data_IF_734284509572
#
_entry.id   IF_734284509572
#
_cell.length_a   1.000
_cell.length_b   1.000
_cell.length_c   1.000
_cell.angle_alpha   90.00
_cell.angle_beta   90.00
_cell.angle_gamma   90.00
#
_symmetry.space_group_name_H-M   'P 1'
#
loop_
_entity.id
_entity.type
_entity.pdbx_description
1 polymer ?
#
# COMPACT_ATOMS: atom_id res chain seq x y z
N UNK A 1 -13.55 16.10 4.83
CA UNK A 1 -13.38 14.33 3.73
C UNK A 1 -13.38 13.75 4.87
N UNK A 2 -14.30 12.38 4.64
CA UNK A 2 -14.44 11.50 5.08
C UNK A 2 -13.26 10.15 5.52
N UNK A 3 -13.70 9.25 6.56
CA UNK A 3 -12.30 8.64 6.47
C UNK A 3 -11.89 7.69 5.27
N UNK A 4 -13.43 7.41 4.33
CA UNK A 4 -13.29 6.25 3.66
C UNK A 4 -12.30 7.36 2.19
N UNK A 5 -12.75 8.42 1.98
CA UNK A 5 -11.81 9.01 0.92
C UNK A 5 -10.71 9.14 1.50
N UNK A 6 -10.06 9.27 3.10
CA UNK A 6 -8.95 9.58 3.14
C UNK A 6 -8.02 8.50 2.58
N UNK A 7 -8.74 6.75 3.38
CA UNK A 7 -8.24 6.01 3.78
C UNK A 7 -8.12 5.36 1.38
N UNK A 8 -8.66 5.74 0.80
CA UNK A 8 -8.49 5.63 -0.39
C UNK A 8 -7.34 6.72 -1.06
N UNK A 9 -7.07 7.45 -0.64
CA UNK A 9 -6.39 8.81 -1.06
C UNK A 9 -4.80 8.20 -0.82
N UNK A 10 -4.39 7.46 0.70
CA UNK A 10 -3.69 6.94 1.21
C UNK A 10 -3.00 5.69 0.62
N UNK A 11 -4.48 5.14 0.57
CA UNK A 11 -3.73 3.73 -0.33
C UNK A 11 -3.01 3.69 -1.74
N UNK A 12 -3.71 4.91 -3.12
CA UNK A 12 -3.15 5.59 -3.86
C UNK A 12 -1.71 6.00 -4.46
N UNK A 13 -1.49 6.76 -2.73
CA UNK A 13 -0.03 7.29 -2.65
C UNK A 13 0.91 6.20 -2.34
N UNK A 14 0.22 5.15 -1.82
CA UNK A 14 1.16 3.98 -1.42
C UNK A 14 1.38 3.32 -3.21
N UNK A 15 0.39 3.17 -3.64
CA UNK A 15 0.56 2.58 -5.23
C UNK A 15 1.84 3.21 -5.72
N UNK A 16 1.19 4.54 -6.04
CA UNK A 16 2.03 5.71 -6.79
C UNK A 16 3.87 5.27 -6.46
N UNK A 17 3.76 5.05 -5.09
CA UNK A 17 5.28 4.67 -4.74
C UNK A 17 5.26 3.27 -5.38
N UNK A 18 4.96 2.58 -4.79
CA UNK A 18 5.11 1.19 -6.08
C UNK A 18 5.71 1.62 -7.44
N UNK A 19 4.88 2.64 -8.09
CA UNK A 19 5.00 2.39 -9.03
C UNK A 19 5.97 3.09 -10.04
N UNK A 20 6.50 4.32 -9.16
CA UNK A 20 7.60 4.89 -8.79
C UNK A 20 9.14 4.37 -8.54
N UNK A 21 9.11 3.33 -7.94
CA UNK A 21 10.08 2.46 -7.06
C UNK A 21 10.22 1.09 -8.37
N UNK A 22 9.39 0.60 -8.50
CA UNK A 22 9.12 -0.37 -9.69
C UNK A 22 8.98 -0.62 -10.82
N UNK A 23 8.97 -1.47 -11.78
CA UNK A 23 8.87 -1.82 -13.13
C UNK A 23 8.34 -2.13 -13.69
N UNK A 24 7.49 -2.27 -15.42
CA UNK A 24 6.81 -3.04 -16.16
C UNK A 24 5.40 -3.52 -15.32
N UNK A 25 5.60 -4.74 -14.74
CA UNK A 25 3.96 -5.36 -14.78
C UNK A 25 3.68 -5.43 -13.23
N UNK A 26 4.97 -5.36 -12.93
CA UNK A 26 4.36 -5.44 -10.94
C UNK A 26 3.31 -4.53 -10.36
N UNK A 27 3.41 -2.90 -10.80
CA UNK A 27 2.03 -2.27 -10.37
C UNK A 27 1.10 -2.58 -10.90
N UNK A 28 0.86 -2.44 -12.01
CA UNK A 28 -0.23 -3.81 -12.40
C UNK A 28 -0.81 -4.96 -11.52
N UNK A 29 -0.05 -5.46 -11.09
CA UNK A 29 -0.53 -6.99 -10.58
C UNK A 29 -0.21 -6.50 -9.07
N UNK A 30 -0.22 -5.39 -8.69
CA UNK A 30 -0.70 -5.51 -7.27
C UNK A 30 -1.34 -4.34 -6.89
N UNK A 31 -2.28 -4.54 -5.46
CA UNK A 31 -3.18 -3.57 -4.80
C UNK A 31 -2.50 -2.82 -3.67
N UNK A 32 -2.98 -2.24 -3.03
CA UNK A 32 -2.85 -1.95 -1.50
C UNK A 32 -3.87 -1.44 -0.92
N UNK A 33 -4.42 -2.36 0.73
CA UNK A 33 -5.17 -2.09 1.53
C UNK A 33 -5.18 -1.65 2.75
N UNK A 34 -5.51 -0.92 2.79
CA UNK A 34 -4.94 -0.38 4.71
C UNK A 34 -5.97 -1.36 5.43
N UNK A 35 -5.19 -1.98 6.45
CA UNK A 35 -5.72 -2.72 7.39
C UNK A 35 -6.25 -1.96 8.75
N UNK A 36 -5.48 -0.92 8.97
CA UNK A 36 -5.48 -0.85 10.60
C UNK A 36 -5.05 0.93 10.42
N UNK A 37 -6.18 1.75 10.94
CA UNK A 37 -4.78 3.24 11.13
C UNK A 37 -5.24 3.19 12.70
N UNK A 38 -4.82 4.08 13.40
CA UNK A 38 -4.48 4.74 14.90
C UNK A 38 -3.64 5.62 14.91
N UNK A 39 -4.34 6.55 15.82
CA UNK A 39 -3.51 7.81 16.18
C UNK A 39 -3.09 7.76 17.62
N UNK A 40 -1.98 7.93 17.92
CA UNK A 40 -0.80 7.67 18.83
C UNK A 40 0.09 8.80 19.24
N UNK A 41 -0.27 9.36 20.65
CA UNK A 41 1.14 10.58 20.73
C UNK A 41 1.09 11.87 18.99
N UNK A 42 0.14 11.73 18.52
CA UNK A 42 0.19 12.75 17.61
C UNK A 42 0.92 11.85 16.16
N UNK A 43 1.32 10.69 16.50
CA UNK A 43 1.62 9.88 14.89
C UNK A 43 0.26 9.14 14.60
N UNK A 44 0.07 9.08 13.33
CA UNK A 44 -0.78 8.78 12.26
C UNK A 44 0.19 7.28 12.42
N UNK A 45 -0.67 6.19 12.96
CA UNK A 45 -0.02 4.77 12.48
C UNK A 45 -0.88 4.45 11.34
N UNK A 46 -0.07 3.49 10.79
CA UNK A 46 -0.92 2.74 9.22
C UNK A 46 -0.32 1.90 9.29
N UNK A 47 -1.01 0.80 8.86
CA UNK A 47 -0.91 -0.92 8.86
C UNK A 47 -1.01 -0.77 7.21
N UNK A 48 -0.42 -1.34 6.32
CA UNK A 48 -1.26 -1.97 5.43
C UNK A 48 -0.77 -2.67 4.06
N UNK A 49 -1.56 -3.76 3.75
CA UNK A 49 -1.09 -4.58 2.75
C UNK A 49 -0.74 -4.21 1.21
N UNK A 50 0.39 -4.87 0.68
CA UNK A 50 0.64 -4.75 -0.51
C UNK A 50 0.02 -6.29 -0.94
N UNK A 51 -1.14 -6.61 -1.49
CA UNK A 51 -1.31 -7.34 -2.58
C UNK A 51 -0.36 -7.80 -3.60
N UNK A 52 -0.25 -8.83 -4.12
CA UNK A 52 0.28 -9.45 -5.27
C UNK A 52 -0.01 -10.56 -5.86
N UNK A 53 -0.69 -11.13 -6.89
CA UNK A 53 -0.68 -12.44 -7.73
C UNK A 53 0.32 -13.38 -7.68
N UNK A 54 1.82 -13.26 -7.60
CA UNK A 54 2.42 -14.12 -7.32
C UNK A 54 3.59 -14.05 -6.35
N UNK A 55 3.78 -15.24 -6.03
CA UNK A 55 5.29 -14.94 -5.43
C UNK A 55 6.89 -14.15 -5.96
N UNK A 56 7.21 -14.12 -7.10
CA UNK A 56 7.97 -13.46 -7.86
C UNK A 56 7.30 -11.88 -7.81
N UNK A 57 6.06 -11.58 -7.98
CA UNK A 57 6.14 -10.16 -7.38
C UNK A 57 6.76 -9.80 -6.11
N UNK A 58 5.96 -10.70 -5.09
CA UNK A 58 6.55 -10.32 -3.89
C UNK A 58 7.78 -10.19 -3.72
N UNK A 59 8.33 -10.75 -4.33
CA UNK A 59 10.51 -11.08 -4.27
C UNK A 59 10.63 -9.67 -4.78
N UNK A 60 10.31 -9.11 -5.94
CA UNK A 60 10.83 -8.03 -6.55
C UNK A 60 10.07 -6.68 -5.37
N UNK A 61 8.97 -6.56 -5.04
CA UNK A 61 8.59 -5.50 -3.98
C UNK A 61 9.66 -5.44 -2.58
N UNK A 62 9.75 -6.56 -2.19
CA UNK A 62 10.36 -6.78 -1.07
C UNK A 62 12.42 -6.31 -1.29
N UNK A 63 12.60 -7.02 -2.40
CA UNK A 63 14.15 -6.44 -2.80
C UNK A 63 14.84 -7.13 -2.29
N UNK A 64 16.38 -6.81 -2.74
CA UNK A 64 17.26 -7.69 -2.13
C UNK A 64 17.33 -7.11 -0.40
N UNK A 65 17.49 -8.10 0.28
CA UNK A 65 17.95 -7.78 2.10
C UNK A 65 16.66 -6.57 2.37
N UNK A 66 15.35 -6.93 1.89
CA UNK A 66 14.25 -5.38 2.25
C UNK A 66 14.29 -4.29 1.38
N UNK A 67 15.16 -3.86 0.63
CA UNK A 67 15.80 -2.59 0.41
C UNK A 67 14.47 -2.05 -0.30
N UNK A 68 14.02 -2.87 -1.48
CA UNK A 68 12.92 -2.04 -2.23
C UNK A 68 11.77 -1.81 -1.28
N UNK A 69 10.98 -2.23 -0.49
CA UNK A 69 9.89 -2.17 0.45
C UNK A 69 10.41 -1.39 1.49
N UNK A 70 11.96 -1.26 1.96
CA UNK A 70 11.94 0.43 2.23
C UNK A 70 11.96 0.89 1.62
N UNK A 71 12.22 1.54 0.66
CA UNK A 71 12.41 2.47 0.03
C UNK A 71 11.01 2.85 -0.43
N UNK A 72 10.10 2.11 -0.57
CA UNK A 72 8.59 2.45 -0.88
C UNK A 72 7.73 2.73 0.15
N UNK A 73 8.52 2.54 1.44
CA UNK A 73 7.76 2.89 2.70
C UNK A 73 8.38 4.14 3.14
N UNK A 74 9.51 4.71 2.98
CA UNK A 74 10.13 5.98 2.62
C UNK A 74 9.20 6.90 1.94
N UNK A 75 9.84 6.63 0.94
CA UNK A 75 8.62 7.16 -0.22
C UNK A 75 7.05 7.49 0.09
N UNK A 76 6.18 6.26 0.57
CA UNK A 76 4.82 6.72 0.66
C UNK A 76 4.55 7.21 1.79
N UNK A 77 5.45 7.06 2.89
CA UNK A 77 5.06 8.38 4.44
C UNK A 77 5.37 9.06 3.93
N UNK A 78 6.48 9.80 3.13
CA UNK A 78 6.60 11.08 3.06
C UNK A 78 5.44 12.32 2.38
N UNK A 79 4.91 10.88 1.58
CA UNK A 79 3.60 11.71 0.24
C UNK A 79 2.40 11.39 1.34
N UNK A 80 1.89 10.49 2.20
CA UNK A 80 1.63 10.87 3.33
C UNK A 80 1.38 11.75 3.96
N UNK A 81 2.72 11.67 4.72
CA UNK A 81 2.48 13.01 5.67
C UNK A 81 2.52 14.51 5.15
N UNK A 82 3.07 14.51 3.52
CA UNK A 82 2.56 15.93 2.79
C UNK A 82 0.87 15.92 3.39
N UNK A 83 0.21 15.31 3.09
CA UNK A 83 -1.06 14.61 2.32
C UNK A 83 -1.95 15.16 3.62
N UNK A 84 -1.59 14.34 5.19
CA UNK A 84 -2.56 14.88 6.19
C UNK A 84 -2.07 15.60 7.23
N UNK A 85 -0.92 16.38 6.50
CA UNK A 85 -0.07 17.61 7.96
C UNK A 85 0.11 16.61 9.16
N UNK A 86 0.92 15.41 9.15
CA UNK A 86 0.90 14.83 10.50
C UNK A 86 2.08 13.61 10.34
N UNK A 87 2.90 13.30 11.29
CA UNK A 87 3.75 12.44 11.40
C UNK A 87 3.28 10.86 11.23
N UNK A 88 3.95 10.06 10.69
CA UNK A 88 3.01 8.83 9.68
C UNK A 88 4.06 7.91 10.70
N UNK A 89 3.63 6.82 11.27
CA UNK A 89 4.24 5.59 11.17
C UNK A 89 3.79 4.30 10.05
N UNK A 90 4.24 3.68 9.02
CA UNK A 90 3.86 3.32 8.20
C UNK A 90 4.20 2.08 8.11
N UNK A 91 4.13 0.77 8.45
CA UNK A 91 4.34 -0.86 8.20
C UNK A 91 3.38 -1.04 7.20
N UNK A 92 4.51 -1.44 6.38
CA UNK A 92 3.70 -2.43 5.10
C UNK A 92 4.47 -3.91 4.92
N UNK A 93 3.11 -4.68 4.80
CA UNK A 93 3.32 -5.96 4.36
C UNK A 93 2.97 -6.78 3.10
N UNK A 94 3.46 -7.63 2.39
CA UNK A 94 3.27 -7.82 1.30
C UNK A 94 2.77 -9.25 1.37
N UNK A 95 1.20 -9.33 0.59
CA UNK A 95 0.79 -10.73 1.06
C UNK A 95 0.48 -11.05 -0.33
N UNK A 96 0.62 -11.97 -1.08
CA UNK A 96 0.57 -13.28 -2.10
C UNK A 96 -1.35 -13.56 -2.08
N UNK A 97 -1.82 -13.44 -2.74
CA UNK A 97 -3.19 -13.30 -3.54
C UNK A 97 -3.49 -13.79 -4.04
N UNK A 98 -3.59 -15.24 -5.25
CA UNK A 98 -3.95 -15.81 -6.48
C UNK A 98 -4.74 -15.23 -6.98
N UNK A 99 -5.14 -15.02 -7.89
CA UNK A 99 -6.16 -14.39 -8.93
C UNK A 99 -7.07 -13.22 -8.22
N UNK A 100 -6.25 -12.12 -7.28
CA UNK A 100 -7.18 -11.36 -6.66
C UNK A 100 -7.80 -10.33 -7.25
N UNK A 101 -7.35 -10.43 -8.82
CA UNK A 101 -8.47 -9.83 -9.70
C UNK A 101 -9.51 -9.99 -9.85
N UNK A 102 -9.69 -11.49 -9.97
CA UNK A 102 -11.03 -12.24 -10.01
C UNK A 102 -11.63 -12.24 -8.67
N UNK A 103 -11.20 -11.66 -7.34
CA UNK A 103 -11.99 -11.71 -6.47
C UNK A 103 -12.95 -10.82 -5.85
N UNK A 104 -14.19 -10.66 -6.14
CA UNK A 104 -15.13 -9.71 -6.65
C UNK A 104 -15.56 -9.48 -4.90
N UNK A 105 -15.25 -10.23 -3.57
CA UNK A 105 -15.45 -9.78 -2.30
C UNK A 105 -14.35 -8.68 -1.89
N UNK A 106 -12.53 -9.49 -2.46
CA UNK A 106 -11.41 -8.63 -2.33
C UNK A 106 -11.59 -7.34 -3.42
N UNK A 107 -11.98 -6.89 -4.05
CA UNK A 107 -12.00 -6.04 -5.21
C UNK A 107 -13.24 -4.72 -4.44
N UNK A 108 -14.34 -5.19 -3.85
CA UNK A 108 -15.24 -4.53 -3.15
C UNK A 108 -14.23 -3.90 -1.57
N UNK A 109 -13.66 -4.85 -1.02
CA UNK A 109 -12.81 -4.14 0.11
C UNK A 109 -12.00 -3.27 -0.21
N UNK A 110 -11.21 -3.59 -1.11
CA UNK A 110 -10.14 -2.74 -2.04
C UNK A 110 -10.75 -1.22 -2.64
N UNK A 111 -12.19 -1.22 -2.72
CA UNK A 111 -12.34 0.17 -3.31
C UNK A 111 -12.86 -0.21 -4.92
N UNK A 112 -12.43 -0.95 -5.41
CA UNK A 112 -12.01 -0.99 -6.80
C UNK A 112 -13.83 -1.37 -7.58
N UNK A 113 -14.32 -1.93 -6.60
CA UNK A 113 -16.26 -2.07 -7.31
C UNK A 113 -16.86 -1.85 -5.70
N UNK A 114 -18.06 -1.50 -6.25
CA UNK A 114 -19.14 -1.22 -5.19
C UNK A 114 -20.04 -2.23 -4.72
#
# INVERSE_FOLDING_TARGET
MNKNNEKNIIQELIRESIFNKTNQEVPYESAVCIRETEMKNNIYIIKADIIVSKNNYKKIIIGKNGDMIKNIGILSRAKIEGFINKKVHLSLFVVVRENWKNNTDLLKELGYID
#
